data_IF_421749800331
#
_entry.id   IF_421749800331
#
_cell.length_a   1.000
_cell.length_b   1.000
_cell.length_c   1.000
_cell.angle_alpha   90.00
_cell.angle_beta   90.00
_cell.angle_gamma   90.00
#
_symmetry.space_group_name_H-M   'P 1'
#
loop_
_entity.id
_entity.type
_entity.pdbx_description
1 polymer ?
#
# COMPACT_ATOMS: atom_id res chain seq x y z
N UNK A 1 -2.80 11.13 8.90
CA UNK A 1 -3.58 11.55 9.33
C UNK A 1 -4.85 10.62 9.99
N UNK A 2 -5.33 11.05 11.10
CA UNK A 2 -6.29 10.11 12.34
C UNK A 2 -7.85 10.49 11.10
N UNK A 3 -8.54 9.56 11.91
CA UNK A 3 -10.41 9.67 11.38
C UNK A 3 -10.67 8.32 12.42
N UNK A 4 -10.79 8.28 13.84
CA UNK A 4 -11.59 7.71 14.51
C UNK A 4 -10.78 6.34 14.43
N UNK A 5 -11.15 5.38 14.27
CA UNK A 5 -10.03 3.77 14.09
C UNK A 5 -8.90 4.11 12.90
N UNK A 6 -9.31 5.15 11.96
CA UNK A 6 -8.44 4.78 11.05
C UNK A 6 -7.34 5.73 10.78
N UNK A 7 -6.19 5.17 10.42
CA UNK A 7 -4.99 6.02 10.41
C UNK A 7 -4.40 6.15 8.82
N UNK A 8 -4.59 7.04 8.13
CA UNK A 8 -4.13 7.25 6.98
C UNK A 8 -2.77 7.61 6.69
N UNK A 9 -1.85 6.41 5.66
CA UNK A 9 -0.27 6.51 5.95
C UNK A 9 0.05 6.87 4.59
N UNK A 10 0.71 8.05 3.87
CA UNK A 10 0.80 8.37 2.64
C UNK A 10 2.46 7.68 2.40
N UNK A 11 2.72 6.98 1.48
CA UNK A 11 3.82 6.70 1.18
C UNK A 11 4.58 6.82 -0.13
N UNK A 12 6.06 6.31 -0.16
CA UNK A 12 6.51 6.01 -1.43
C UNK A 12 6.89 4.66 -0.95
N UNK A 13 6.69 4.03 -2.23
CA UNK A 13 7.39 2.46 -1.83
C UNK A 13 7.88 2.42 -3.53
N UNK A 14 8.75 1.77 -3.54
CA UNK A 14 9.82 0.83 -4.49
C UNK A 14 10.01 -0.20 -4.36
N UNK A 15 10.11 -1.55 -5.44
CA UNK A 15 10.82 -2.94 -5.97
C UNK A 15 11.50 -3.32 -6.94
N UNK A 16 12.14 -4.34 -6.73
CA UNK A 16 12.64 -4.48 -7.74
C UNK A 16 13.00 -6.08 -7.85
N UNK A 17 12.61 -6.71 -8.63
CA UNK A 17 13.06 -8.25 -9.55
C UNK A 17 13.74 -8.18 -10.58
N UNK A 18 13.90 -9.76 -10.68
CA UNK A 18 14.47 -9.48 -12.22
C UNK A 18 13.51 -8.98 -13.41
N UNK A 19 14.18 -8.30 -14.42
CA UNK A 19 13.21 -7.93 -15.30
C UNK A 19 12.25 -7.08 -15.19
N UNK A 20 11.85 -6.50 -13.76
CA UNK A 20 11.03 -5.45 -13.46
C UNK A 20 11.48 -4.61 -12.38
N UNK A 21 11.12 -3.60 -12.19
CA UNK A 21 10.99 -2.58 -11.53
C UNK A 21 10.08 -1.49 -10.66
N UNK A 22 9.49 -1.11 -9.87
CA UNK A 22 8.55 -0.03 -9.55
C UNK A 22 9.26 0.95 -8.59
N UNK A 23 8.43 2.37 -8.64
CA UNK A 23 9.01 3.74 -7.80
C UNK A 23 7.50 4.32 -8.21
N UNK A 24 6.89 4.24 -6.98
CA UNK A 24 5.82 4.95 -7.00
C UNK A 24 5.20 5.73 -5.58
N UNK A 25 3.80 6.59 -5.25
CA UNK A 25 3.35 6.84 -4.17
C UNK A 25 2.12 5.84 -3.83
N UNK A 26 1.31 5.73 -2.41
CA UNK A 26 0.44 5.43 -1.76
C UNK A 26 0.06 5.56 -0.94
N UNK A 27 -1.56 5.22 -0.21
CA UNK A 27 -1.43 5.36 1.08
C UNK A 27 -2.00 3.73 1.23
N UNK A 28 -1.33 3.67 3.12
CA UNK A 28 -1.84 2.38 3.47
C UNK A 28 -3.15 3.29 4.74
N UNK A 29 -3.98 2.05 4.14
CA UNK A 29 -5.19 2.68 5.21
C UNK A 29 -5.22 1.56 6.46
N UNK A 30 -4.97 1.74 7.48
CA UNK A 30 -4.85 0.30 8.50
C UNK A 30 -6.20 1.02 9.91
N UNK A 31 -6.75 0.15 10.09
CA UNK A 31 -8.06 -0.16 11.09
C UNK A 31 -7.15 -0.45 12.28
N UNK A 32 -7.29 0.84 13.37
CA UNK A 32 -6.36 0.19 14.30
C UNK A 32 -7.46 0.04 15.81
N UNK A 33 -7.71 -0.80 16.79
CA UNK A 33 -8.12 -1.06 17.64
C UNK A 33 -7.29 -1.67 18.60
N UNK A 34 -7.69 -1.52 20.07
CA UNK A 34 -6.87 -1.76 21.30
C UNK A 34 -4.98 -1.94 21.20
N UNK A 35 -4.76 -0.63 20.20
CA UNK A 35 -3.48 -0.52 19.93
C UNK A 35 -3.10 -1.53 18.88
N UNK A 36 -3.48 -2.35 17.94
CA UNK A 36 -3.49 -3.51 16.82
C UNK A 36 -4.23 -2.88 15.74
N UNK A 37 -3.52 -3.15 14.70
CA UNK A 37 -3.71 -3.21 13.21
C UNK A 37 -4.89 -4.14 12.91
N UNK A 38 -6.12 -4.12 12.64
CA UNK A 38 -7.05 -5.49 12.83
C UNK A 38 -7.63 -5.27 10.83
N UNK A 39 -7.35 -4.19 10.10
CA UNK A 39 -7.32 -4.37 8.58
C UNK A 39 -6.29 -3.56 8.17
N UNK A 40 -6.07 -3.76 6.67
CA UNK A 40 -5.19 -3.08 6.20
C UNK A 40 -5.85 -2.75 4.40
N UNK A 41 -6.33 -1.52 4.12
CA UNK A 41 -6.47 -1.62 2.87
C UNK A 41 -4.95 -1.16 1.89
N UNK A 42 -4.63 -1.43 0.80
CA UNK A 42 -4.04 -0.37 0.37
C UNK A 42 -4.36 0.24 -0.93
N UNK A 43 -3.90 1.27 -1.47
CA UNK A 43 -3.78 2.33 -2.50
C UNK A 43 -2.77 2.81 -3.09
N UNK A 44 -2.14 2.38 -4.33
CA UNK A 44 -1.37 2.43 -4.84
C UNK A 44 -1.48 3.87 -6.24
N UNK A 45 -0.45 4.50 -6.50
CA UNK A 45 -1.05 5.38 -7.79
C UNK A 45 -1.44 4.82 -8.96
N UNK A 46 -0.46 3.62 -8.99
CA UNK A 46 -0.64 2.71 -10.31
C UNK A 46 -0.57 1.17 -9.90
N UNK A 47 -2.44 0.66 -9.86
CA UNK A 47 -2.53 -0.17 -9.18
C UNK A 47 -1.97 -1.09 -10.71
N UNK A 48 -2.21 -1.04 -12.00
CA UNK A 48 -2.22 -1.89 -12.74
C UNK A 48 -0.65 -2.18 -13.25
N UNK A 49 -0.04 -0.98 -12.91
CA UNK A 49 1.65 -1.25 -12.98
C UNK A 49 1.91 -1.69 -11.88
N UNK A 50 1.51 -1.96 -10.29
CA UNK A 50 1.78 -3.21 -9.11
C UNK A 50 1.24 -4.15 -10.03
N UNK A 51 0.01 -4.65 -10.18
CA UNK A 51 -0.62 -5.86 -10.83
C UNK A 51 0.61 -6.49 -11.92
N UNK A 52 1.32 -5.83 -12.61
CA UNK A 52 2.34 -6.04 -13.93
C UNK A 52 3.43 -6.18 -13.09
N UNK A 53 3.61 -5.74 -11.98
CA UNK A 53 5.39 -5.79 -10.98
C UNK A 53 4.65 -7.18 -10.29
N UNK A 54 4.10 -7.48 -9.73
CA UNK A 54 3.94 -9.00 -8.87
C UNK A 54 3.04 -9.79 -9.73
N UNK A 55 2.77 -9.54 -10.78
CA UNK A 55 1.95 -10.91 -11.77
C UNK A 55 0.68 -10.81 -11.41
N UNK A 56 -0.11 -11.78 -12.56
CA UNK A 56 -1.43 -12.35 -11.82
C UNK A 56 -1.23 -13.75 -11.13
N UNK A 57 -2.13 -13.54 -10.01
CA UNK A 57 -1.87 -15.07 -9.19
C UNK A 57 -2.33 -16.25 -10.30
#
# INVERSE_FOLDING_TARGET
>A
MVNGELVAVPVRFTGRRDGASMDMTGVDLLTVRDGKIVEVHLFSENGVAEDQFWGRP
#
